data_IF_128479701098
#
_entry.id   IF_128479701098
#
_cell.length_a   1.000
_cell.length_b   1.000
_cell.length_c   1.000
_cell.angle_alpha   90.00
_cell.angle_beta   90.00
_cell.angle_gamma   90.00
#
_symmetry.space_group_name_H-M   'P 1'
#
loop_
_entity.id
_entity.type
_entity.pdbx_description
1 polymer ?
#
# COMPACT_ATOMS: atom_id res chain seq x y z
N UNK A 1 8.27 -6.40 -13.30
CA UNK A 1 6.76 -6.50 -13.12
C UNK A 1 6.26 -7.82 -12.27
N UNK A 2 5.23 -7.34 -11.44
CA UNK A 2 4.71 -8.41 -10.65
C UNK A 2 3.20 -8.08 -10.88
N UNK A 3 2.27 -9.38 -10.31
CA UNK A 3 1.15 -9.16 -10.17
C UNK A 3 0.38 -9.06 -8.97
N UNK A 4 -0.38 -7.77 -8.65
CA UNK A 4 -0.63 -7.90 -7.23
C UNK A 4 -1.34 -8.33 -6.66
N UNK A 5 -1.45 -8.83 -5.55
CA UNK A 5 -1.62 -9.76 -4.69
C UNK A 5 -3.42 -9.54 -3.96
N UNK A 6 -3.72 -8.09 -4.54
CA UNK A 6 -5.07 -7.89 -4.00
C UNK A 6 -6.03 -7.82 -5.11
N UNK A 7 -5.26 -6.81 -6.35
CA UNK A 7 -6.31 -6.33 -7.78
C UNK A 7 -6.35 -7.54 -8.54
N UNK A 8 -5.15 -8.25 -8.46
CA UNK A 8 -4.58 -8.93 -9.86
C UNK A 8 -3.86 -8.40 -10.84
N UNK A 9 -3.77 -6.36 -10.55
CA UNK A 9 -3.13 -6.30 -11.85
C UNK A 9 -1.52 -6.45 -11.87
N UNK A 10 -1.23 -5.95 -13.45
CA UNK A 10 0.33 -6.07 -13.12
C UNK A 10 0.67 -4.49 -12.90
N UNK A 11 2.15 -4.57 -12.19
CA UNK A 11 2.60 -3.37 -11.75
C UNK A 11 4.16 -3.37 -11.85
N UNK A 12 4.85 -2.06 -11.93
CA UNK A 12 6.06 -2.04 -11.90
C UNK A 12 6.47 -2.05 -10.66
N UNK A 13 7.73 -2.64 -10.05
CA UNK A 13 8.57 -2.44 -8.36
C UNK A 13 9.16 -1.13 -8.11
N UNK A 14 9.05 -0.49 -9.26
CA UNK A 14 10.45 0.85 -9.04
C UNK A 14 9.51 1.77 -8.61
N UNK A 15 8.05 1.70 -8.65
CA UNK A 15 7.39 3.27 -8.76
C UNK A 15 7.59 3.90 -7.50
N UNK A 16 7.74 4.87 -7.01
CA UNK A 16 7.89 5.51 -6.11
C UNK A 16 6.32 5.98 -5.31
N UNK A 17 6.25 5.95 -4.38
CA UNK A 17 4.97 6.73 -3.72
C UNK A 17 5.41 8.10 -3.42
N UNK A 18 4.35 8.58 -3.76
CA UNK A 18 4.02 10.07 -4.55
C UNK A 18 3.22 10.99 -3.71
N UNK A 19 2.28 10.05 -2.94
CA UNK A 19 1.10 10.51 -2.48
C UNK A 19 0.98 10.08 -0.33
N UNK A 20 0.62 10.52 0.44
CA UNK A 20 0.92 10.10 1.60
C UNK A 20 -0.13 8.71 1.87
N UNK A 21 -0.62 8.62 1.39
CA UNK A 21 -1.73 7.76 1.24
C UNK A 21 -1.05 6.35 1.38
N UNK A 22 -0.12 6.60 0.10
CA UNK A 22 0.67 5.42 -0.43
C UNK A 22 1.72 5.19 0.50
N UNK A 23 2.18 6.12 0.92
CA UNK A 23 3.21 5.67 2.53
C UNK A 23 2.62 5.10 3.56
N UNK A 24 1.73 5.46 3.80
CA UNK A 24 0.95 5.07 4.82
C UNK A 24 0.20 3.48 4.66
N UNK A 25 0.12 3.47 3.39
CA UNK A 25 -0.09 1.81 2.53
C UNK A 25 0.80 0.99 3.01
N UNK A 26 2.68 1.51 2.46
CA UNK A 26 3.55 0.82 2.31
C UNK A 26 3.72 0.89 3.86
N UNK A 27 3.95 1.65 4.72
CA UNK A 27 4.15 1.19 6.18
C UNK A 27 3.17 0.09 6.65
N UNK A 28 1.69 -0.09 6.27
CA UNK A 28 0.81 -1.30 6.73
C UNK A 28 1.59 -2.32 6.17
N UNK A 29 1.92 -2.26 4.80
CA UNK A 29 2.10 -3.66 3.98
C UNK A 29 3.45 -4.05 4.87
N UNK A 30 4.50 -3.13 5.32
CA UNK A 30 5.59 -3.87 5.78
C UNK A 30 5.17 -4.46 7.58
N UNK A 31 4.93 -3.42 7.83
CA UNK A 31 4.84 -3.55 9.39
C UNK A 31 3.29 -4.47 10.21
N UNK A 32 2.32 -4.21 9.51
CA UNK A 32 1.28 -5.10 9.58
C UNK A 32 0.50 -6.22 8.85
N UNK A 33 0.70 -6.30 7.48
CA UNK A 33 0.09 -7.16 6.52
C UNK A 33 1.30 -8.21 6.20
N UNK A 34 2.41 -7.62 5.93
CA UNK A 34 3.30 -8.50 5.83
C UNK A 34 3.42 -8.61 4.11
N UNK A 35 3.27 -7.96 3.65
CA UNK A 35 2.62 -8.01 2.29
C UNK A 35 3.40 -6.90 1.10
N UNK A 36 4.53 -6.55 1.98
CA UNK A 36 5.06 -5.62 1.51
C UNK A 36 6.50 -6.06 -0.40
N UNK A 37 6.07 -5.03 -0.94
CA UNK A 37 6.79 -5.46 -2.85
C UNK A 37 6.25 -6.49 -3.26
N UNK A 38 4.58 -7.02 -2.94
CA UNK A 38 3.67 -7.85 -3.45
C UNK A 38 2.08 -7.06 -3.95
N UNK A 39 1.94 -5.93 -3.58
CA UNK A 39 0.91 -4.64 -3.34
C UNK A 39 1.43 -4.05 -4.35
N UNK A 40 0.19 -3.48 -5.65
CA UNK A 40 0.53 -2.26 -6.15
C UNK A 40 0.26 -1.16 -5.82
N UNK A 41 0.91 0.40 -6.45
CA UNK A 41 0.32 2.04 -5.28
C UNK A 41 -1.06 2.09 -5.43
N UNK A 42 -1.93 1.85 -6.21
CA UNK A 42 -3.76 1.68 -6.21
C UNK A 42 -4.04 1.15 -5.01
N UNK A 43 -3.71 -0.05 -4.60
CA UNK A 43 -4.19 -0.78 -3.38
C UNK A 43 -3.50 -0.52 -2.32
N UNK A 44 -2.12 -0.03 -2.47
CA UNK A 44 -1.72 0.77 -1.20
C UNK A 44 -2.39 1.97 -0.78
N UNK A 45 -2.42 3.01 -1.79
CA UNK A 45 -2.90 4.20 -1.43
C UNK A 45 -4.43 4.03 -0.97
N UNK A 46 -5.50 2.73 -1.48
CA UNK A 46 -6.78 2.64 -0.91
C UNK A 46 -6.43 2.56 0.75
N UNK A 47 -5.59 1.00 1.09
CA UNK A 47 -5.41 0.76 2.58
C UNK A 47 -5.28 2.25 3.25
N UNK A 48 -4.50 2.78 3.01
CA UNK A 48 -3.37 3.69 3.62
C UNK A 48 -4.88 4.90 3.84
N UNK A 49 -5.67 5.14 2.67
CA UNK A 49 -6.62 6.24 2.86
C UNK A 49 -7.40 5.33 3.86
N UNK A 50 -8.19 4.72 3.97
CA UNK A 50 -8.96 4.52 5.56
C UNK A 50 -8.14 3.81 6.04
N UNK A 51 -6.73 3.70 6.49
CA UNK A 51 -5.80 3.76 7.72
C UNK A 51 -5.63 5.17 8.40
N UNK A 52 -5.40 6.10 7.54
CA UNK A 52 -5.61 7.09 8.02
C UNK A 52 -6.97 7.92 8.43
N UNK A 53 -7.58 7.24 8.09
CA UNK A 53 -9.55 7.82 8.42
C UNK A 53 -9.94 7.20 9.78
N UNK A 54 -9.23 5.48 10.03
CA UNK A 54 -10.00 5.05 10.59
C UNK A 54 -9.27 4.50 11.90
N UNK A 55 -7.80 4.20 11.91
CA UNK A 55 -6.75 3.64 12.29
C UNK A 55 -6.23 4.67 13.29
N UNK A 56 -6.99 5.10 14.20
CA UNK A 56 -6.09 6.43 15.27
C UNK A 56 -4.99 6.02 16.11
N UNK A 57 -4.72 4.72 15.93
CA UNK A 57 -3.52 4.19 16.66
C UNK A 57 -2.25 4.43 16.33
N UNK A 58 -2.29 5.11 14.65
CA UNK A 58 -1.38 5.37 14.14
C UNK A 58 -1.46 7.09 13.98
N UNK A 59 -1.81 7.90 14.62
CA UNK A 59 -1.92 9.12 14.39
C UNK A 59 -0.73 9.98 15.14
#
# INVERSE_FOLDING_TARGET
>A
MKTCTVCGELFAETEIPTEPAVEMGAFLAREVYHDEGRVCLTCLANRGRLAMMYMRDYD
#
